data_IF_320527131657
#
_entry.id   IF_320527131657
#
_cell.length_a   1.000
_cell.length_b   1.000
_cell.length_c   1.000
_cell.angle_alpha   90.00
_cell.angle_beta   90.00
_cell.angle_gamma   90.00
#
_symmetry.space_group_name_H-M   'P 1'
#
loop_
_entity.id
_entity.type
_entity.pdbx_description
1 polymer ?
#
# COMPACT_ATOMS: atom_id res chain seq x y z
N UNK A 1 20.71 -71.56 21.37
CA UNK A 1 20.57 -71.48 22.55
C UNK A 1 20.42 -70.14 23.11
N UNK A 2 20.06 -69.57 23.70
CA UNK A 2 19.67 -68.71 24.91
C UNK A 2 20.71 -67.41 25.17
N UNK A 3 20.18 -66.24 24.70
CA UNK A 3 19.54 -64.96 25.25
C UNK A 3 20.68 -65.09 27.28
N UNK A 4 21.12 -63.82 27.17
CA UNK A 4 20.93 -63.15 28.01
C UNK A 4 20.55 -61.38 28.13
N UNK A 5 19.64 -61.17 28.98
CA UNK A 5 19.17 -60.06 29.22
C UNK A 5 19.75 -59.20 29.78
N UNK A 6 20.57 -57.91 29.69
CA UNK A 6 20.93 -57.22 30.55
C UNK A 6 20.48 -55.88 31.01
N UNK A 7 19.78 -55.79 31.88
CA UNK A 7 19.07 -54.43 32.59
C UNK A 7 20.24 -53.37 32.54
N UNK A 8 19.82 -52.26 32.08
CA UNK A 8 20.76 -50.83 31.85
C UNK A 8 19.94 -49.74 32.81
N UNK A 9 20.93 -49.00 33.50
CA UNK A 9 20.75 -48.30 34.52
C UNK A 9 20.63 -47.11 33.94
N UNK A 10 19.17 -46.63 34.30
CA UNK A 10 18.99 -44.76 33.88
C UNK A 10 19.81 -43.92 34.21
N UNK A 11 20.89 -43.17 32.94
CA UNK A 11 21.12 -42.29 33.47
C UNK A 11 20.42 -40.42 33.23
N UNK A 12 19.95 -40.20 34.57
CA UNK A 12 19.88 -38.91 34.57
C UNK A 12 20.20 -37.46 33.66
N UNK A 13 19.80 -37.24 32.74
CA UNK A 13 20.07 -36.36 31.84
C UNK A 13 19.34 -34.50 32.68
N UNK A 14 19.96 -34.09 33.39
CA UNK A 14 19.92 -32.57 33.63
C UNK A 14 19.95 -31.54 32.67
N UNK A 15 18.56 -31.37 32.31
CA UNK A 15 18.09 -30.51 31.37
C UNK A 15 18.26 -29.15 32.02
N UNK A 16 19.57 -28.67 31.60
CA UNK A 16 19.67 -26.83 31.62
C UNK A 16 18.93 -25.97 31.07
N UNK A 17 18.02 -25.08 32.01
CA UNK A 17 17.51 -24.18 30.87
C UNK A 17 17.67 -22.95 31.38
N UNK A 18 17.53 -21.74 30.74
CA UNK A 18 18.17 -20.69 30.41
C UNK A 18 16.86 -19.71 30.41
N UNK A 19 17.21 -18.86 31.48
CA UNK A 19 16.02 -17.69 31.72
C UNK A 19 15.95 -16.37 30.76
N UNK A 20 14.61 -16.06 30.56
CA UNK A 20 14.77 -14.81 29.53
C UNK A 20 13.59 -13.86 30.50
N UNK A 21 14.14 -12.51 29.89
CA UNK A 21 13.54 -11.76 30.81
C UNK A 21 12.90 -10.51 29.67
N UNK A 22 12.18 -9.29 30.14
CA UNK A 22 11.28 -8.56 29.25
C UNK A 22 11.09 -7.46 29.49
N UNK A 23 11.91 -6.45 29.40
CA UNK A 23 11.50 -4.85 29.39
C UNK A 23 10.39 -3.72 28.61
N UNK A 24 9.36 -3.50 29.73
CA UNK A 24 8.64 -2.74 28.75
C UNK A 24 8.60 -1.43 29.14
N UNK A 25 8.73 -0.51 28.39
CA UNK A 25 9.30 0.96 27.86
C UNK A 25 7.95 1.89 27.29
N UNK A 26 7.03 2.90 28.25
CA UNK A 26 6.53 3.61 27.37
C UNK A 26 6.33 5.20 26.75
N UNK A 27 6.75 4.95 25.65
CA UNK A 27 6.54 7.02 24.78
C UNK A 27 5.03 7.57 25.31
N UNK A 28 4.81 8.55 25.40
CA UNK A 28 3.90 9.30 25.24
C UNK A 28 2.42 9.01 24.82
N UNK A 29 2.62 7.94 23.99
CA UNK A 29 1.43 7.21 23.23
C UNK A 29 1.76 5.50 23.16
N UNK A 30 2.70 5.26 23.55
CA UNK A 30 3.01 3.35 22.58
C UNK A 30 3.67 2.65 23.77
N UNK A 31 3.57 1.42 24.05
CA UNK A 31 4.35 0.62 25.11
C UNK A 31 5.23 0.11 23.80
N UNK A 32 6.53 -0.01 23.98
CA UNK A 32 7.62 -0.48 23.11
C UNK A 32 8.08 -1.84 24.24
N UNK A 33 8.73 -3.14 23.81
CA UNK A 33 9.51 -4.45 24.77
C UNK A 33 10.54 -4.60 23.69
N UNK A 34 11.79 -4.93 24.98
CA UNK A 34 12.80 -5.58 24.55
C UNK A 34 13.11 -6.89 25.51
N UNK A 35 13.31 -7.49 24.58
CA UNK A 35 13.90 -9.32 25.35
C UNK A 35 15.15 -9.20 25.48
N UNK A 36 15.27 -9.46 26.72
CA UNK A 36 17.38 -9.64 26.58
C UNK A 36 17.14 -11.68 27.27
N UNK A 37 18.14 -12.22 26.45
CA UNK A 37 18.42 -13.36 26.76
C UNK A 37 19.87 -13.11 27.66
N UNK A 38 19.71 -14.32 28.31
CA UNK A 38 20.66 -14.40 29.70
C UNK A 38 21.62 -15.83 29.18
N UNK A 39 23.03 -15.59 29.13
CA UNK A 39 24.47 -17.13 29.00
C UNK A 39 24.51 -17.53 29.88
N UNK A 40 24.48 -18.15 30.97
CA UNK A 40 25.31 -19.28 31.84
C UNK A 40 24.96 -18.83 32.92
N UNK A 41 24.59 -19.86 33.70
CA UNK A 41 24.93 -20.26 35.41
C UNK A 41 25.88 -19.92 35.51
N UNK A 42 26.69 -19.57 36.63
CA UNK A 42 27.57 -19.10 37.40
C UNK A 42 26.66 -18.48 38.77
N UNK A 43 26.55 -18.36 40.01
CA UNK A 43 26.33 -17.95 41.37
C UNK A 43 25.17 -17.11 41.04
N UNK A 44 23.91 -16.99 42.04
CA UNK A 44 22.66 -16.50 42.68
C UNK A 44 23.46 -14.81 42.69
N UNK A 45 24.54 -14.17 43.14
CA UNK A 45 24.90 -13.74 43.43
C UNK A 45 25.59 -12.53 42.29
N UNK A 46 26.32 -13.30 40.80
CA UNK A 46 26.74 -12.82 39.40
C UNK A 46 25.54 -12.32 38.58
N UNK A 47 23.73 -13.12 38.74
CA UNK A 47 22.76 -12.96 37.94
C UNK A 47 21.90 -11.74 37.70
N UNK A 48 22.12 -11.40 39.17
CA UNK A 48 21.54 -9.88 40.03
C UNK A 48 22.34 -8.76 39.13
N UNK A 49 23.70 -8.54 39.40
CA UNK A 49 24.70 -8.26 38.67
C UNK A 49 24.71 -7.37 37.43
N UNK A 50 24.71 -8.86 36.45
CA UNK A 50 24.68 -8.49 35.13
C UNK A 50 23.62 -8.55 34.22
N UNK A 51 22.05 -8.62 35.04
CA UNK A 51 21.05 -7.73 34.87
C UNK A 51 20.70 -6.88 34.65
N UNK A 52 21.21 -5.90 36.19
CA UNK A 52 21.81 -4.71 36.55
C UNK A 52 22.56 -3.90 35.79
N UNK A 53 23.55 -4.41 34.96
CA UNK A 53 24.17 -4.02 34.00
C UNK A 53 23.76 -3.66 32.47
N UNK A 54 23.22 -5.05 32.54
CA UNK A 54 22.09 -4.48 30.92
C UNK A 54 21.08 -3.68 31.13
N UNK A 55 20.91 -3.86 32.31
CA UNK A 55 19.90 -2.43 32.65
C UNK A 55 20.46 -1.08 32.50
N UNK A 56 21.30 -0.66 32.92
CA UNK A 56 22.10 0.41 32.90
C UNK A 56 22.23 0.79 31.69
N UNK A 57 22.48 -0.21 30.38
CA UNK A 57 22.80 -0.02 29.16
C UNK A 57 21.81 0.90 28.69
N UNK A 58 20.89 0.23 28.82
CA UNK A 58 19.38 0.27 28.36
C UNK A 58 19.04 1.78 28.98
N UNK A 59 19.79 2.37 29.68
CA UNK A 59 19.84 4.06 29.67
C UNK A 59 18.07 4.57 30.50
N UNK A 60 17.50 3.66 30.80
CA UNK A 60 15.85 4.12 30.59
C UNK A 60 15.87 5.46 31.62
N UNK A 61 16.34 5.47 33.11
CA UNK A 61 16.69 6.68 33.50
C UNK A 61 16.79 7.87 32.66
N UNK A 62 17.47 7.84 31.47
CA UNK A 62 18.06 9.01 31.09
C UNK A 62 16.56 9.14 29.98
N UNK A 63 16.10 8.20 29.88
CA UNK A 63 14.64 8.04 28.76
C UNK A 63 13.91 9.23 29.46
N UNK A 64 13.53 8.63 30.94
CA UNK A 64 12.51 9.72 31.86
C UNK A 64 13.12 10.86 32.28
N UNK A 65 14.15 11.28 31.75
CA UNK A 65 14.75 12.74 32.36
C UNK A 65 14.51 13.19 30.86
N UNK A 66 15.02 12.73 29.79
CA UNK A 66 14.74 13.75 28.68
C UNK A 66 13.64 14.00 28.22
N UNK A 67 12.08 13.45 29.16
CA UNK A 67 10.67 12.90 28.73
C UNK A 67 10.41 12.41 27.29
N UNK A 68 11.11 11.37 27.26
CA UNK A 68 11.27 10.27 26.01
C UNK A 68 10.17 9.50 26.38
N UNK A 69 10.19 8.83 27.94
CA UNK A 69 9.53 7.89 28.80
C UNK A 69 8.72 8.28 29.81
N UNK A 70 7.40 8.10 29.70
CA UNK A 70 7.28 8.68 30.97
C UNK A 70 7.14 7.72 32.27
N UNK A 71 7.22 6.54 31.91
CA UNK A 71 7.50 5.37 33.53
C UNK A 71 8.32 4.24 32.68
N UNK A 72 8.52 3.43 33.14
CA UNK A 72 9.10 1.82 32.74
C UNK A 72 8.83 1.23 34.19
N UNK A 73 8.51 -0.75 33.69
CA UNK A 73 8.64 -1.66 34.90
C UNK A 73 8.81 -2.79 34.76
N UNK A 74 9.79 -2.94 35.01
CA UNK A 74 10.51 -4.47 34.81
C UNK A 74 9.89 -5.80 35.30
N UNK A 75 9.48 -6.75 34.39
CA UNK A 75 9.08 -7.76 35.36
C UNK A 75 9.40 -9.35 35.43
N UNK A 76 9.52 -9.84 36.03
CA UNK A 76 10.32 -11.20 36.09
C UNK A 76 9.70 -11.96 35.23
N UNK A 77 9.68 -12.74 34.16
CA UNK A 77 9.28 -13.79 33.76
C UNK A 77 9.64 -14.69 33.90
N UNK A 78 9.18 -16.21 35.06
CA UNK A 78 9.45 -16.89 35.41
C UNK A 78 9.67 -18.24 34.13
N UNK A 79 10.20 -19.20 34.62
CA UNK A 79 11.03 -20.72 33.60
C UNK A 79 9.76 -21.41 33.71
N UNK A 80 9.12 -21.31 34.28
CA UNK A 80 8.14 -22.58 35.24
C UNK A 80 6.57 -22.32 35.16
N UNK A 81 6.02 -22.85 34.03
CA UNK A 81 4.01 -22.62 34.24
C UNK A 81 3.77 -23.09 35.24
N UNK A 82 4.19 -24.14 36.51
CA UNK A 82 3.62 -24.06 37.70
C UNK A 82 3.76 -23.04 39.09
N UNK A 83 4.33 -21.90 37.96
CA UNK A 83 4.88 -20.71 39.09
C UNK A 83 3.61 -19.96 38.71
N UNK A 84 2.26 -20.02 39.76
CA UNK A 84 1.55 -19.43 40.43
C UNK A 84 1.72 -17.75 40.10
N UNK A 85 2.59 -17.42 41.03
CA UNK A 85 2.83 -16.23 41.37
C UNK A 85 3.15 -15.11 39.97
N UNK A 86 3.91 -16.02 39.26
CA UNK A 86 4.92 -15.55 38.14
C UNK A 86 3.38 -15.61 36.97
N UNK A 87 2.70 -16.70 36.55
CA UNK A 87 1.60 -16.44 36.21
C UNK A 87 0.71 -15.35 36.03
N UNK A 88 0.17 -14.95 37.65
CA UNK A 88 -0.50 -13.92 37.97
C UNK A 88 0.50 -12.07 37.32
N UNK A 89 1.90 -12.30 37.51
CA UNK A 89 2.75 -11.18 37.13
C UNK A 89 2.55 -10.79 35.36
N UNK A 90 2.47 -11.88 34.70
CA UNK A 90 2.49 -11.95 33.33
C UNK A 90 1.16 -11.74 32.57
N UNK A 91 -0.38 -12.03 33.59
CA UNK A 91 -1.41 -11.84 33.55
C UNK A 91 -1.50 -10.10 33.96
N UNK A 92 -1.09 -9.31 35.14
CA UNK A 92 -1.36 -8.22 35.23
C UNK A 92 -0.24 -7.08 34.01
N UNK A 93 1.00 -7.86 33.39
CA UNK A 93 1.79 -7.33 32.39
C UNK A 93 0.47 -7.20 31.56
N UNK A 94 0.34 -8.40 31.23
CA UNK A 94 -0.72 -8.22 29.59
C UNK A 94 -2.05 -7.38 29.73
N UNK A 95 -2.70 -7.59 30.57
CA UNK A 95 -3.68 -6.29 31.28
C UNK A 95 -3.33 -5.01 31.01
N UNK A 96 -1.93 -4.64 31.52
CA UNK A 96 -1.32 -3.39 31.78
C UNK A 96 -1.28 -3.00 30.26
N UNK A 97 -0.32 -3.73 29.25
CA UNK A 97 -0.15 -3.54 28.18
C UNK A 97 -1.73 -2.99 27.46
N UNK A 98 -2.68 -4.30 27.46
CA UNK A 98 -4.02 -3.89 26.83
C UNK A 98 -4.55 -2.49 27.35
N UNK A 99 -4.42 -1.96 28.35
CA UNK A 99 -5.27 -0.93 29.21
C UNK A 99 -4.18 0.46 28.53
N UNK A 100 -2.99 -0.01 28.33
CA UNK A 100 -1.89 1.35 27.68
C UNK A 100 -2.08 1.20 26.34
N UNK A 101 -2.01 0.29 25.14
CA UNK A 101 -2.34 -0.07 24.25
C UNK A 101 -2.91 1.07 23.18
N UNK A 102 -2.74 2.06 22.40
CA UNK A 102 -3.27 2.84 21.46
C UNK A 102 -4.10 2.05 20.91
N UNK A 103 -5.42 2.36 20.51
CA UNK A 103 -6.25 1.84 19.78
C UNK A 103 -5.63 0.95 18.71
N UNK A 104 -5.48 -0.07 18.46
CA UNK A 104 -4.87 -0.87 17.50
C UNK A 104 -5.02 -0.47 16.09
N UNK A 105 -4.52 -0.35 15.39
CA UNK A 105 -4.20 0.53 13.92
C UNK A 105 -4.88 -0.87 13.01
N UNK A 106 -6.37 -0.55 12.50
CA UNK A 106 -6.68 -1.45 11.92
C UNK A 106 -5.90 -1.91 10.55
N UNK A 107 -5.40 -3.20 10.15
CA UNK A 107 -4.37 -3.45 9.21
C UNK A 107 -5.47 -3.70 8.40
N UNK A 108 -5.81 -4.18 7.09
CA UNK A 108 -5.99 -4.41 5.78
C UNK A 108 -5.54 -5.59 5.16
N UNK A 109 -5.43 -6.63 5.05
CA UNK A 109 -4.87 -7.66 4.08
C UNK A 109 -5.58 -8.10 2.96
N UNK A 110 -5.55 -7.76 1.52
CA UNK A 110 -6.60 -8.21 0.34
C UNK A 110 -5.18 -8.16 -0.76
N UNK A 111 -6.16 -9.00 -1.60
CA UNK A 111 -4.98 -9.33 -3.21
C UNK A 111 -4.81 -7.92 -3.70
N UNK A 112 -3.50 -8.01 -4.25
CA UNK A 112 -3.14 -6.36 -5.18
C UNK A 112 -4.10 -5.54 -6.07
N UNK A 113 -4.73 -6.71 -6.75
CA UNK A 113 -5.26 -6.49 -7.91
C UNK A 113 -6.69 -5.79 -7.31
N UNK A 114 -7.00 -6.29 -5.94
CA UNK A 114 -8.52 -5.58 -5.06
C UNK A 114 -7.82 -4.25 -4.62
N UNK A 115 -7.01 -4.17 -4.23
CA UNK A 115 -6.70 -3.30 -3.78
C UNK A 115 -6.28 -2.30 -4.75
N UNK A 116 -5.59 -2.64 -5.53
CA UNK A 116 -5.51 -1.28 -6.89
C UNK A 116 -6.70 -0.83 -7.61
N UNK A 117 -7.68 -1.81 -7.73
CA UNK A 117 -8.92 -1.95 -8.24
C UNK A 117 -9.79 -0.81 -7.60
N UNK A 118 -9.95 -1.29 -6.13
CA UNK A 118 -10.52 -0.37 -5.34
C UNK A 118 -9.58 1.14 -4.90
N UNK A 119 -8.68 1.38 -4.69
CA UNK A 119 -7.82 2.66 -4.96
C UNK A 119 -8.34 3.21 -6.13
N UNK A 120 -7.96 2.77 -7.50
CA UNK A 120 -7.76 3.88 -8.46
C UNK A 120 -9.34 3.89 -8.22
N UNK A 121 -10.36 3.07 -8.33
CA UNK A 121 -11.91 3.56 -8.55
C UNK A 121 -12.30 4.67 -7.77
N UNK A 122 -12.25 4.59 -6.36
CA UNK A 122 -12.08 5.92 -5.30
C UNK A 122 -11.84 7.46 -5.46
N UNK A 123 -10.41 7.00 -5.86
CA UNK A 123 -9.36 7.96 -6.06
C UNK A 123 -9.47 8.95 -7.23
N UNK A 124 -9.29 8.06 -8.07
CA UNK A 124 -9.62 8.36 -9.45
C UNK A 124 -10.80 8.04 -10.13
N UNK A 125 -11.31 7.50 -10.21
CA UNK A 125 -12.71 7.01 -11.06
C UNK A 125 -13.85 7.55 -10.52
N UNK A 126 -14.27 7.05 -9.29
CA UNK A 126 -15.16 8.80 -9.30
C UNK A 126 -15.01 10.10 -8.97
N UNK A 127 -13.83 10.90 -9.35
CA UNK A 127 -13.51 12.12 -9.18
C UNK A 127 -13.83 12.86 -10.86
N UNK A 128 -12.44 11.69 -12.07
CA UNK A 128 -13.29 11.72 -13.20
C UNK A 128 -14.06 11.97 -13.77
N UNK A 129 -15.72 10.81 -13.10
CA UNK A 129 -16.91 10.75 -13.17
C UNK A 129 -17.27 11.90 -13.20
N UNK A 130 -17.21 12.71 -11.75
CA UNK A 130 -17.29 13.86 -11.60
C UNK A 130 -17.52 15.07 -12.16
N UNK A 131 -15.60 15.13 -12.59
CA UNK A 131 -15.85 16.03 -13.41
C UNK A 131 -16.15 16.22 -15.06
N UNK A 132 -16.35 14.68 -15.34
CA UNK A 132 -16.68 15.11 -16.70
C UNK A 132 -18.36 14.95 -16.78
N UNK A 133 -19.01 15.13 -15.21
CA UNK A 133 -20.60 15.51 -15.51
C UNK A 133 -20.79 16.49 -15.68
N UNK A 134 -20.07 17.47 -14.54
CA UNK A 134 -19.44 18.60 -14.42
C UNK A 134 -19.47 19.60 -15.79
N UNK A 135 -18.37 19.25 -16.16
CA UNK A 135 -17.78 19.43 -17.49
C UNK A 135 -19.10 19.55 -18.60
N UNK A 136 -20.12 18.94 -18.77
CA UNK A 136 -20.98 18.18 -19.97
C UNK A 136 -21.90 19.23 -19.29
N UNK A 137 -22.37 19.20 -18.00
CA UNK A 137 -23.54 20.07 -17.28
C UNK A 137 -22.99 21.51 -18.46
N UNK A 138 -21.63 21.95 -18.19
CA UNK A 138 -21.24 23.86 -18.92
C UNK A 138 -20.55 23.51 -20.15
N UNK A 139 -21.69 22.36 -20.77
CA UNK A 139 -21.16 22.40 -22.31
C UNK A 139 -19.74 22.56 -22.57
N UNK A 140 -18.31 22.22 -21.62
CA UNK A 140 -17.04 21.99 -22.04
C UNK A 140 -16.47 20.67 -22.24
N UNK A 141 -15.80 20.77 -23.09
CA UNK A 141 -14.81 19.10 -23.98
C UNK A 141 -14.34 18.26 -22.83
N UNK A 142 -13.91 17.00 -22.56
CA UNK A 142 -13.15 16.63 -22.16
C UNK A 142 -12.13 16.98 -21.53
N UNK A 143 -11.23 17.04 -20.51
CA UNK A 143 -10.30 17.57 -19.79
C UNK A 143 -9.13 16.94 -20.25
N UNK A 144 -8.10 17.95 -20.60
CA UNK A 144 -6.67 18.14 -21.11
C UNK A 144 -6.24 16.38 -20.56
N UNK A 145 -5.55 15.47 -21.74
CA UNK A 145 -4.98 14.43 -20.85
C UNK A 145 -3.72 14.48 -20.48
N UNK A 146 -3.21 15.23 -19.88
CA UNK A 146 -2.18 15.96 -18.93
C UNK A 146 -2.95 15.78 -17.83
N UNK A 147 -3.89 16.97 -17.25
CA UNK A 147 -4.39 16.88 -15.95
C UNK A 147 -4.63 15.54 -15.84
N UNK A 148 -5.77 14.45 -16.53
CA UNK A 148 -6.11 13.29 -16.10
C UNK A 148 -5.13 12.48 -15.68
N UNK A 149 -4.06 12.18 -16.62
CA UNK A 149 -2.57 11.27 -16.36
C UNK A 149 -2.45 11.85 -15.37
N UNK A 150 -1.71 13.13 -14.82
CA UNK A 150 -1.32 13.61 -13.61
C UNK A 150 -2.14 12.89 -12.25
N UNK A 151 -3.96 13.56 -12.01
CA UNK A 151 -4.09 12.70 -11.33
C UNK A 151 -4.55 11.35 -10.98
N UNK A 152 -4.48 10.47 -12.33
CA UNK A 152 -4.37 9.16 -11.97
C UNK A 152 -2.49 8.36 -11.63
N UNK A 153 -1.40 9.03 -12.27
CA UNK A 153 -0.23 8.99 -11.64
C UNK A 153 0.33 9.30 -9.97
N UNK A 154 -0.34 9.98 -9.68
CA UNK A 154 -0.48 10.44 -8.29
C UNK A 154 -1.63 9.25 -6.85
N UNK A 155 -1.90 9.13 -7.61
CA UNK A 155 -3.18 8.19 -7.34
C UNK A 155 -2.21 6.65 -7.25
N UNK A 156 -1.85 6.36 -8.76
CA UNK A 156 -0.43 5.18 -8.48
C UNK A 156 0.66 5.49 -7.47
N UNK A 157 1.17 7.00 -7.07
CA UNK A 157 1.99 6.84 -6.19
C UNK A 157 1.80 7.34 -5.06
N UNK A 158 0.76 7.78 -4.49
CA UNK A 158 -0.15 7.33 -3.12
C UNK A 158 -0.16 6.09 -2.77
N UNK A 159 -0.87 5.18 -3.79
CA UNK A 159 -0.74 3.69 -3.32
C UNK A 159 0.35 2.85 -3.55
N UNK A 160 0.79 3.57 -4.30
CA UNK A 160 2.90 2.95 -4.21
C UNK A 160 3.14 3.04 -2.21
N UNK A 161 3.25 4.69 -2.24
CA UNK A 161 3.28 5.18 -0.44
C UNK A 161 2.46 4.11 0.28
N UNK A 162 1.30 3.73 0.25
CA UNK A 162 0.56 2.95 1.43
C UNK A 162 0.72 1.82 1.71
N UNK A 163 1.41 1.21 0.79
CA UNK A 163 2.06 -0.50 0.42
C UNK A 163 3.24 -0.60 0.87
N UNK A 164 4.07 0.14 0.55
CA UNK A 164 5.47 0.30 0.96
C UNK A 164 6.11 1.18 2.34
N UNK A 165 4.71 1.78 3.00
CA UNK A 165 4.65 2.54 3.99
C UNK A 165 5.51 1.40 5.27
N UNK A 166 6.95 2.32 5.86
CA UNK A 166 8.07 2.06 6.45
C UNK A 166 7.35 1.31 7.38
N UNK A 167 6.68 1.60 8.17
CA UNK A 167 5.75 1.68 9.38
C UNK A 167 5.62 0.07 9.50
N UNK A 168 4.90 -0.63 7.99
CA UNK A 168 5.27 -2.24 8.09
C UNK A 168 6.06 -2.93 8.31
N UNK A 169 7.54 -2.11 7.92
CA UNK A 169 8.16 -3.23 8.48
C UNK A 169 9.26 -3.04 9.83
N UNK A 170 8.74 -2.50 10.51
CA UNK A 170 9.17 -2.21 12.09
C UNK A 170 9.23 -3.54 12.79
N UNK A 171 10.34 -3.62 13.65
CA UNK A 171 11.14 -4.48 14.79
C UNK A 171 10.40 -3.94 16.01
N UNK A 172 9.74 -2.89 15.81
CA UNK A 172 9.07 -2.30 17.55
C UNK A 172 7.68 -3.26 17.52
N UNK A 173 7.45 -4.34 17.69
CA UNK A 173 6.83 -4.80 18.75
C UNK A 173 5.43 -4.71 19.35
N UNK A 174 4.85 -4.71 17.63
CA UNK A 174 3.04 -4.74 18.22
C UNK A 174 3.16 -6.38 17.64
N UNK A 175 3.31 -7.47 18.20
CA UNK A 175 3.36 -9.09 18.11
C UNK A 175 2.09 -8.65 17.15
N UNK A 176 1.74 -9.80 16.23
CA UNK A 176 0.24 -9.69 15.55
C UNK A 176 -1.01 -9.71 15.82
N UNK A 177 -0.56 -10.65 17.15
CA UNK A 177 -1.76 -10.11 17.88
C UNK A 177 -2.16 -8.74 18.10
N UNK A 178 -1.54 -7.84 18.12
CA UNK A 178 -2.11 -6.48 18.59
C UNK A 178 -2.82 -5.91 17.34
N UNK A 179 -3.03 -6.41 16.19
CA UNK A 179 -3.23 -5.83 14.97
C UNK A 179 -4.79 -6.88 14.83
N UNK A 180 -5.92 -5.82 14.33
CA UNK A 180 -7.10 -6.27 14.09
C UNK A 180 -7.03 -6.87 12.97
N UNK A 181 -6.60 -8.06 12.15
CA UNK A 181 -6.45 -8.06 10.80
C UNK A 181 -8.26 -8.67 10.60
N UNK A 182 -8.34 -7.59 9.43
CA UNK A 182 -10.08 -8.29 8.55
C UNK A 182 -9.74 -9.44 8.13
N UNK A 183 -8.40 -10.44 7.90
CA UNK A 183 -8.73 -11.83 7.50
C UNK A 183 -7.52 -12.51 7.73
N UNK A 184 -7.19 -13.93 8.77
CA UNK A 184 -6.54 -14.33 8.91
C UNK A 184 -5.63 -14.65 8.17
N UNK A 185 -6.21 -14.81 7.22
CA UNK A 185 -5.64 -16.02 5.81
C UNK A 185 -4.01 -14.93 5.12
N UNK A 186 -3.77 -13.86 6.15
CA UNK A 186 -3.03 -12.90 5.74
C UNK A 186 -1.42 -13.75 5.49
N UNK A 187 -0.84 -14.23 4.73
CA UNK A 187 0.41 -15.59 4.64
C UNK A 187 1.46 -14.39 4.19
N UNK A 188 2.62 -14.93 5.54
CA UNK A 188 3.86 -13.88 5.66
C UNK A 188 4.45 -13.97 4.48
N UNK A 189 4.95 -12.86 4.04
CA UNK A 189 6.02 -12.81 2.94
C UNK A 189 7.12 -13.98 2.82
N UNK A 190 7.36 -14.21 2.27
CA UNK A 190 8.45 -15.40 2.11
C UNK A 190 9.76 -14.47 1.60
N UNK A 191 10.30 -14.24 2.42
CA UNK A 191 11.50 -13.27 2.48
C UNK A 191 11.75 -12.18 3.54
N UNK A 192 12.86 -11.13 3.34
CA UNK A 192 12.72 -9.67 4.52
C UNK A 192 11.64 -8.92 3.92
N UNK A 193 10.93 -8.11 4.64
CA UNK A 193 9.64 -7.58 5.15
C UNK A 193 10.35 -6.56 4.16
N UNK A 194 11.44 -5.77 4.24
CA UNK A 194 11.73 -4.22 3.57
C UNK A 194 11.94 -5.03 2.13
N UNK A 195 12.18 -5.78 1.43
CA UNK A 195 12.82 -6.42 0.18
C UNK A 195 11.32 -6.64 -0.40
N UNK A 196 10.53 -7.23 0.16
CA UNK A 196 9.09 -6.97 -0.56
C UNK A 196 8.14 -5.95 -0.50
N UNK A 197 8.28 -5.02 0.74
CA UNK A 197 7.50 -3.43 0.46
C UNK A 197 8.35 -2.94 -0.56
N UNK A 198 9.76 -2.71 -0.81
CA UNK A 198 10.40 -2.09 -1.95
C UNK A 198 9.82 -2.73 -3.05
N UNK A 199 9.92 -3.97 -3.66
CA UNK A 199 9.51 -4.67 -5.01
C UNK A 199 7.58 -4.08 -5.06
N UNK A 200 6.70 -4.36 -3.43
CA UNK A 200 5.46 -3.88 -3.73
C UNK A 200 5.75 -2.56 -4.57
N UNK A 201 6.82 -1.47 -3.90
CA UNK A 201 6.42 -0.28 -4.46
C UNK A 201 6.62 -0.14 -5.79
N UNK A 202 7.54 -0.67 -6.53
CA UNK A 202 8.18 -0.90 -7.82
C UNK A 202 7.10 -1.33 -8.84
N UNK A 203 6.48 -2.76 -8.60
CA UNK A 203 5.05 -2.94 -9.25
C UNK A 203 3.96 -2.28 -9.02
N UNK A 204 3.75 -1.21 -8.02
CA UNK A 204 2.44 -0.41 -8.33
C UNK A 204 3.01 0.84 -8.73
N UNK A 205 4.53 1.42 -8.93
CA UNK A 205 4.37 2.46 -10.01
C UNK A 205 4.54 1.74 -11.49
N UNK A 206 4.90 0.72 -11.81
CA UNK A 206 4.83 0.49 -12.99
C UNK A 206 3.17 0.71 -13.47
N UNK A 207 2.71 0.57 -12.85
CA UNK A 207 1.31 0.88 -13.35
C UNK A 207 0.98 2.45 -13.80
N UNK A 208 2.30 3.08 -13.82
CA UNK A 208 1.80 4.83 -14.40
C UNK A 208 1.64 4.49 -15.64
N UNK A 209 1.28 5.27 -16.11
CA UNK A 209 0.99 6.15 -17.43
C UNK A 209 1.94 6.93 -17.85
N UNK A 210 2.66 6.80 -19.08
CA UNK A 210 3.47 7.65 -19.61
C UNK A 210 2.87 9.36 -20.03
N UNK A 211 3.24 10.28 -20.09
CA UNK A 211 2.52 11.33 -20.50
C UNK A 211 2.55 11.39 -22.20
N UNK A 212 0.93 11.75 -22.95
CA UNK A 212 0.54 12.00 -23.67
C UNK A 212 1.45 12.85 -24.74
N UNK A 213 2.45 12.99 -25.75
CA UNK A 213 3.06 14.09 -26.30
C UNK A 213 1.84 14.25 -27.53
N UNK A 214 1.64 15.15 -27.59
CA UNK A 214 0.63 15.41 -29.01
C UNK A 214 1.71 16.76 -29.45
N UNK A 215 1.73 16.76 -30.82
CA UNK A 215 2.43 17.96 -31.46
C UNK A 215 1.30 18.99 -31.90
N UNK A 216 2.06 20.09 -31.59
CA UNK A 216 1.24 21.64 -30.69
C UNK A 216 0.22 22.09 -32.00
N UNK A 217 0.63 21.76 -33.44
CA UNK A 217 -0.17 22.42 -34.43
C UNK A 217 -0.77 21.26 -35.83
N UNK A 218 -1.51 20.08 -35.47
CA UNK A 218 -1.69 19.28 -36.26
C UNK A 218 -3.37 18.60 -36.51
N UNK A 219 -3.02 18.12 -38.14
CA UNK A 219 -4.54 17.69 -38.49
C UNK A 219 -4.84 16.89 -37.57
N UNK A 220 -6.29 16.78 -37.92
CA UNK A 220 -6.86 15.66 -36.95
C UNK A 220 -6.39 14.64 -37.25
N UNK A 221 -5.85 13.92 -38.69
CA UNK A 221 -5.86 12.27 -38.93
C UNK A 221 -4.19 12.43 -38.31
N UNK A 222 -3.29 13.49 -37.97
CA UNK A 222 -2.28 13.54 -37.40
C UNK A 222 -2.69 13.29 -35.87
N UNK A 223 -3.32 14.04 -35.16
CA UNK A 223 -3.71 13.77 -33.88
C UNK A 223 -4.16 12.22 -33.52
N UNK A 224 -5.38 11.69 -34.26
CA UNK A 224 -5.32 10.50 -34.36
C UNK A 224 -4.16 9.38 -34.70
N UNK A 225 -3.36 9.88 -35.42
CA UNK A 225 -2.13 9.14 -35.49
C UNK A 225 -1.61 8.76 -34.36
N UNK A 226 -1.04 10.06 -33.43
CA UNK A 226 -0.13 10.21 -32.62
C UNK A 226 -1.14 9.55 -31.26
N UNK A 227 -2.16 9.71 -31.23
CA UNK A 227 -2.87 8.40 -30.11
C UNK A 227 -2.84 6.92 -30.68
N UNK A 228 -2.86 6.67 -31.81
CA UNK A 228 -2.85 5.45 -31.85
C UNK A 228 -1.81 4.88 -31.67
N UNK A 229 -0.64 5.41 -32.11
CA UNK A 229 1.14 5.20 -31.62
C UNK A 229 1.25 5.22 -29.80
N UNK A 230 0.42 6.29 -29.40
CA UNK A 230 0.74 6.40 -27.82
C UNK A 230 0.24 4.53 -27.39
N UNK A 231 -1.16 4.48 -27.89
CA UNK A 231 -1.83 3.17 -27.53
C UNK A 231 -1.07 1.87 -28.13
N UNK A 232 -0.38 1.63 -28.95
CA UNK A 232 0.25 0.99 -29.03
C UNK A 232 1.81 0.89 -28.87
N UNK A 233 2.21 2.01 -28.34
CA UNK A 233 3.14 1.79 -27.59
C UNK A 233 3.23 1.66 -26.07
N UNK A 234 1.81 1.38 -25.64
CA UNK A 234 1.57 0.73 -24.30
C UNK A 234 1.18 -0.43 -24.34
N UNK A 235 0.56 -1.12 -25.27
CA UNK A 235 -0.19 -2.27 -25.26
C UNK A 235 0.33 -2.95 -26.61
N UNK A 236 1.03 -2.92 -27.64
CA UNK A 236 1.52 -3.41 -29.20
C UNK A 236 1.81 -4.75 -28.96
N UNK A 237 2.38 -5.21 -27.79
CA UNK A 237 2.93 -6.54 -27.89
C UNK A 237 1.42 -7.62 -27.29
N UNK A 238 0.72 -6.77 -26.45
CA UNK A 238 -0.41 -7.77 -25.51
C UNK A 238 -1.46 -7.95 -26.79
N UNK A 239 -1.79 -9.54 -26.18
CA UNK A 239 -3.02 -10.01 -27.25
C UNK A 239 -4.53 -9.53 -27.40
N UNK A 240 -4.77 -8.74 -26.63
CA UNK A 240 -5.74 -7.87 -26.18
C UNK A 240 -5.86 -6.36 -26.97
N UNK A 241 -4.27 -6.03 -27.89
CA UNK A 241 -4.28 -4.49 -28.24
C UNK A 241 -5.36 -4.36 -29.81
N UNK A 242 -5.38 -5.19 -30.30
CA UNK A 242 -6.26 -4.98 -31.66
C UNK A 242 -8.00 -4.70 -31.02
N UNK A 243 -8.53 -5.38 -30.45
CA UNK A 243 -9.82 -4.76 -29.83
C UNK A 243 -9.45 -3.50 -28.69
N UNK A 244 -8.44 -2.76 -28.49
CA UNK A 244 -8.26 -1.66 -27.71
C UNK A 244 -8.12 -0.54 -29.30
N UNK A 245 -7.18 -0.98 -29.88
CA UNK A 245 -7.16 -0.24 -30.97
C UNK A 245 -8.64 0.35 -31.99
N UNK A 246 -8.96 -0.80 -32.38
CA UNK A 246 -10.49 -0.92 -32.83
C UNK A 246 -11.98 0.02 -32.00
N UNK A 247 -11.13 -0.02 -30.53
CA UNK A 247 -12.45 0.76 -29.47
C UNK A 247 -12.08 2.75 -29.73
N UNK A 248 -10.21 2.54 -29.52
CA UNK A 248 -9.80 3.98 -29.58
C UNK A 248 -10.24 4.42 -31.15
N UNK A 249 -10.27 3.75 -32.39
CA UNK A 249 -10.12 4.34 -33.76
C UNK A 249 -11.76 4.71 -33.66
N UNK A 250 -12.92 3.96 -33.37
CA UNK A 250 -14.27 4.12 -33.15
C UNK A 250 -14.70 5.15 -32.32
N UNK A 251 -14.05 5.28 -31.20
CA UNK A 251 -14.15 6.67 -30.31
C UNK A 251 -14.04 8.15 -30.98
N UNK A 252 -12.37 7.84 -31.58
CA UNK A 252 -11.59 9.00 -32.71
C UNK A 252 -12.99 8.99 -33.69
N UNK A 253 -13.32 8.37 -34.60
CA UNK A 253 -14.42 8.36 -35.96
C UNK A 253 -15.84 9.34 -35.20
N UNK A 254 -16.28 8.41 -34.16
CA UNK A 254 -17.50 9.43 -33.59
C UNK A 254 -17.35 10.79 -33.04
N UNK A 255 -16.37 11.19 -32.64
CA UNK A 255 -16.09 12.58 -32.29
C UNK A 255 -15.71 13.35 -33.49
N UNK A 256 -15.17 13.00 -34.46
CA UNK A 256 -15.19 13.21 -35.70
C UNK A 256 -16.30 13.71 -36.46
N UNK A 257 -17.19 12.88 -36.24
CA UNK A 257 -18.82 12.86 -37.18
C UNK A 257 -19.37 13.55 -36.47
N UNK A 258 -19.30 13.47 -34.70
CA UNK A 258 -20.16 14.65 -33.90
C UNK A 258 -19.61 15.92 -34.06
N UNK A 259 -18.25 16.32 -34.18
CA UNK A 259 -17.73 17.85 -34.44
C UNK A 259 -18.12 17.73 -35.87
N UNK A 260 -18.18 17.23 -36.97
CA UNK A 260 -19.10 17.59 -38.02
C UNK A 260 -20.45 18.16 -38.71
N UNK A 261 -21.58 17.24 -37.50
CA UNK A 261 -22.75 17.38 -37.64
C UNK A 261 -22.97 18.64 -36.68
N UNK A 262 -22.15 19.36 -35.88
CA UNK A 262 -22.31 20.69 -34.61
C UNK A 262 -21.98 21.84 -35.84
N UNK A 263 -20.22 21.51 -36.37
CA UNK A 263 -20.16 23.08 -36.91
C UNK A 263 -20.13 22.98 -38.68
N UNK A 264 -20.92 22.61 -39.19
CA UNK A 264 -21.25 22.74 -40.62
C UNK A 264 -20.89 24.16 -41.33
N UNK A 265 -19.91 23.78 -41.60
CA UNK A 265 -18.91 25.24 -42.88
C UNK A 265 -18.13 25.52 -42.33
N UNK A 266 -16.88 25.56 -41.30
CA UNK A 266 -15.99 25.98 -40.91
C UNK A 266 -14.72 25.31 -41.44
N UNK A 267 -14.15 25.82 -42.68
CA UNK A 267 -12.73 24.94 -43.25
C UNK A 267 -11.72 24.40 -41.92
N UNK A 268 -11.69 24.76 -40.70
CA UNK A 268 -11.28 24.30 -39.62
C UNK A 268 -11.36 22.84 -39.14
N UNK A 269 -10.29 22.22 -39.35
CA UNK A 269 -10.23 20.97 -38.61
C UNK A 269 -10.38 20.71 -37.49
N UNK A 270 -11.17 19.72 -36.90
CA UNK A 270 -11.07 19.29 -35.10
C UNK A 270 -9.84 19.83 -34.55
N UNK A 271 -10.09 19.93 -33.39
CA UNK A 271 -9.15 20.45 -32.43
C UNK A 271 -9.05 19.11 -31.64
N UNK A 272 -7.72 19.49 -30.78
CA UNK A 272 -7.43 18.26 -30.22
C UNK A 272 -8.45 18.52 -28.52
N UNK A 273 -9.13 19.19 -28.32
CA UNK A 273 -10.13 19.46 -27.31
C UNK A 273 -11.49 18.78 -27.85
N UNK A 274 -11.77 17.95 -29.41
CA UNK A 274 -12.92 17.56 -29.46
C UNK A 274 -12.26 15.48 -28.96
N UNK A 275 -10.97 15.38 -28.83
CA UNK A 275 -10.88 14.41 -28.37
C UNK A 275 -11.31 13.89 -26.87
N UNK A 276 -12.20 12.43 -27.03
CA UNK A 276 -12.42 12.22 -25.97
C UNK A 276 -11.70 11.34 -24.71
N UNK A 277 -10.63 12.71 -24.56
CA UNK A 277 -9.44 11.78 -23.67
C UNK A 277 -9.53 11.06 -22.04
N UNK A 278 -10.52 11.80 -21.54
CA UNK A 278 -11.44 10.65 -20.38
C UNK A 278 -11.41 9.45 -20.54
N UNK A 279 -12.56 9.49 -22.12
CA UNK A 279 -12.77 7.69 -22.60
C UNK A 279 -11.41 7.15 -22.63
N UNK A 280 -10.88 7.65 -23.39
CA UNK A 280 -9.29 6.92 -24.12
C UNK A 280 -8.14 6.36 -22.92
N UNK A 281 -8.25 6.97 -21.45
CA UNK A 281 -7.48 6.82 -20.92
C UNK A 281 -8.28 6.03 -19.62
N UNK A 282 -9.47 6.07 -19.62
CA UNK A 282 -10.26 5.18 -18.86
C UNK A 282 -9.93 3.40 -19.21
N UNK A 283 -9.95 3.67 -20.73
CA UNK A 283 -10.14 2.67 -21.44
C UNK A 283 -8.33 1.69 -21.43
N UNK A 284 -7.40 2.35 -21.70
CA UNK A 284 -5.83 2.52 -21.40
C UNK A 284 -5.89 2.05 -19.89
N UNK A 285 -6.55 2.61 -19.22
CA UNK A 285 -6.53 2.02 -17.44
C UNK A 285 -6.83 0.43 -17.35
N UNK A 286 -8.04 0.24 -17.50
CA UNK A 286 -8.75 -0.50 -17.59
C UNK A 286 -8.20 -1.74 -18.27
N UNK A 287 -7.28 -1.59 -19.40
CA UNK A 287 -6.62 -2.48 -20.12
C UNK A 287 -5.48 -2.74 -19.64
N UNK A 288 -4.62 -1.89 -18.78
CA UNK A 288 -3.56 -2.01 -17.99
C UNK A 288 -3.78 -3.10 -17.37
N UNK A 289 -4.87 -2.55 -16.21
CA UNK A 289 -5.68 -3.63 -14.98
C UNK A 289 -5.59 -4.78 -15.31
N UNK A 290 -6.17 -5.04 -16.43
CA UNK A 290 -6.69 -6.25 -17.03
C UNK A 290 -5.36 -7.18 -17.46
N UNK A 291 -4.69 -6.85 -17.94
CA UNK A 291 -2.94 -7.68 -18.52
C UNK A 291 -2.27 -7.40 -18.43
N UNK A 292 -1.77 -6.40 -16.91
CA UNK A 292 -0.73 -6.57 -16.04
C UNK A 292 -0.67 -8.17 -15.28
N UNK A 293 0.74 -8.00 -15.44
CA UNK A 293 0.77 -9.42 -14.81
C UNK A 293 2.17 -9.10 -13.51
N UNK A 294 2.19 -9.48 -12.59
CA UNK A 294 3.42 -9.47 -11.83
C UNK A 294 4.69 -9.83 -12.02
N UNK A 295 5.66 -8.87 -12.26
CA UNK A 295 6.89 -9.50 -12.18
C UNK A 295 7.47 -10.42 -10.84
N UNK A 296 7.73 -11.29 -11.10
CA UNK A 296 8.70 -12.63 -9.81
C UNK A 296 9.17 -11.42 -8.46
N UNK A 297 8.76 -12.52 -7.21
CA UNK A 297 8.45 -11.87 -6.28
C UNK A 297 9.87 -12.01 -5.80
N UNK A 298 10.78 -11.50 -4.97
CA UNK A 298 12.02 -11.70 -4.20
C UNK A 298 12.19 -12.91 -3.80
N UNK A 299 13.35 -13.72 -3.58
CA UNK A 299 13.38 -15.01 -2.73
C UNK A 299 12.61 -15.95 -3.07
N UNK A 300 12.04 -16.20 -4.32
CA UNK A 300 10.78 -17.45 -4.25
C UNK A 300 12.16 -18.25 -5.76
N UNK A 301 12.09 -19.78 -4.63
CA UNK A 301 13.15 -20.60 -6.24
C UNK A 301 12.49 -21.05 -7.57
N UNK A 302 13.31 -20.93 -8.24
CA UNK A 302 12.64 -20.87 -9.99
C UNK A 302 12.34 -22.09 -10.17
N UNK A 303 11.69 -22.47 -9.28
CA UNK A 303 10.89 -24.34 -9.54
C UNK A 303 9.29 -24.00 -9.91
N UNK A 304 9.12 -24.35 -11.20
CA UNK A 304 7.20 -24.89 -11.58
C UNK A 304 6.23 -24.59 -10.87
N UNK A 305 6.06 -24.07 -9.50
CA UNK A 305 4.87 -23.84 -8.95
C UNK A 305 4.16 -22.86 -8.68
N UNK A 306 4.93 -21.50 -8.96
CA UNK A 306 3.89 -19.89 -8.54
C UNK A 306 3.12 -19.58 -10.00
N UNK A 307 2.71 -20.17 -10.99
CA UNK A 307 1.43 -19.45 -11.77
C UNK A 307 0.32 -19.46 -11.37
N UNK A 308 -0.32 -18.86 -10.54
CA UNK A 308 -1.26 -18.02 -10.10
C UNK A 308 -1.51 -17.94 -8.48
N UNK A 309 -0.61 -17.72 -7.71
CA UNK A 309 -0.55 -16.98 -6.40
C UNK A 309 -0.71 -15.81 -6.02
N UNK A 310 -1.85 -15.03 -5.68
CA UNK A 310 -2.25 -13.72 -5.96
C UNK A 310 -1.40 -12.87 -4.83
N UNK A 311 -0.74 -11.85 -5.08
CA UNK A 311 0.19 -10.82 -4.60
C UNK A 311 -0.83 -10.35 -3.41
N UNK A 312 -0.29 -10.78 -2.11
CA UNK A 312 -1.66 -9.99 -1.14
C UNK A 312 -0.84 -8.71 -0.22
N UNK A 313 -1.64 -7.81 -0.18
CA UNK A 313 -1.09 -6.66 0.48
C UNK A 313 -1.35 -6.06 1.94
N UNK A 314 -0.91 -5.97 2.35
CA UNK A 314 -1.11 -5.42 3.63
C UNK A 314 -1.38 -3.80 3.45
N UNK A 315 -1.76 -2.89 4.69
CA UNK A 315 -2.01 -1.63 4.60
C UNK A 315 -2.68 -1.28 5.89
N UNK A 316 -2.26 -0.38 6.11
CA UNK A 316 -3.70 0.03 7.12
C UNK A 316 -4.93 1.42 6.98
N UNK A 317 -5.97 0.62 7.40
CA UNK A 317 -6.83 1.35 6.74
C UNK A 317 -7.09 3.02 7.04
N UNK A 318 -6.61 3.32 8.03
CA UNK A 318 -6.77 4.89 8.23
C UNK A 318 -5.48 5.71 6.39
N UNK A 319 -4.50 5.30 6.23
CA UNK A 319 -3.53 6.00 5.72
C UNK A 319 -4.23 6.09 4.01
N UNK A 320 -5.45 5.19 3.19
CA UNK A 320 -6.55 5.76 2.24
C UNK A 320 -6.86 6.68 2.47
N UNK A 321 -6.94 7.53 3.74
CA UNK A 321 -7.98 8.97 3.60
C UNK A 321 -6.91 9.93 3.53
N UNK A 322 -5.59 9.33 3.16
CA UNK A 322 -4.28 10.75 3.58
C UNK A 322 -4.00 11.13 2.15
N UNK A 323 -4.61 10.59 1.09
CA UNK A 323 -4.98 10.92 -0.22
C UNK A 323 -4.98 12.99 -0.29
N UNK A 324 -3.73 13.36 -1.12
CA UNK A 324 -3.34 14.70 -1.27
C UNK A 324 -3.85 14.70 -3.18
N UNK A 325 -4.81 15.89 -3.26
CA UNK A 325 -4.92 15.54 -4.74
C UNK A 325 -3.81 17.15 -5.53
N UNK A 326 -3.52 16.31 -6.75
CA UNK A 326 -2.82 17.90 -7.92
C UNK A 326 -2.99 18.52 -7.68
N UNK A 327 -2.44 19.80 -7.66
CA UNK A 327 -2.97 21.34 -7.24
C UNK A 327 -3.44 21.46 -8.99
N UNK A 328 -2.88 21.05 -9.62
CA UNK A 328 -3.26 20.95 -11.24
C UNK A 328 -4.92 21.08 -11.50
N UNK A 329 -4.97 19.59 -10.88
CA UNK A 329 -6.78 18.69 -11.08
C UNK A 329 -7.37 19.90 -10.44
N UNK A 330 -6.81 20.55 -8.99
CA UNK A 330 -7.48 20.91 -8.34
C UNK A 330 -8.34 22.77 -9.05
N UNK A 331 -7.21 23.06 -9.54
CA UNK A 331 -6.88 24.44 -10.05
C UNK A 331 -8.24 24.28 -11.55
N UNK A 332 -8.22 23.09 -12.09
CA UNK A 332 -8.95 22.88 -13.17
C UNK A 332 -10.35 22.77 -12.83
N UNK A 333 -10.41 21.99 -11.99
CA UNK A 333 -11.86 22.12 -11.48
C UNK A 333 -12.23 22.92 -10.99
N UNK A 334 -11.98 23.75 -10.37
CA UNK A 334 -12.39 25.01 -9.81
C UNK A 334 -12.62 25.80 -11.10
N UNK A 335 -11.93 25.76 -12.25
CA UNK A 335 -11.87 26.97 -13.44
C UNK A 335 -13.33 26.03 -13.83
N UNK A 336 -13.44 24.66 -14.10
CA UNK A 336 -14.85 23.98 -14.48
C UNK A 336 -16.16 24.43 -13.91
N UNK A 337 -15.71 24.83 -12.51
CA UNK A 337 -17.06 25.29 -11.54
C UNK A 337 -17.28 26.72 -11.59
N UNK A 338 -16.05 27.78 -12.13
CA UNK A 338 -16.60 29.03 -12.06
C UNK A 338 -16.94 29.28 -13.63
N UNK A 339 -17.00 28.70 -14.51
CA UNK A 339 -17.09 28.48 -16.00
C UNK A 339 -19.24 28.00 -16.01
N UNK A 340 -18.95 27.14 -15.33
CA UNK A 340 -20.56 26.75 -15.04
C UNK A 340 -21.57 27.83 -14.66
N UNK A 341 -20.94 28.86 -13.06
CA UNK A 341 -21.65 29.54 -12.41
C UNK A 341 -21.57 30.05 -13.44
N UNK A 342 -20.87 30.88 -14.35
CA UNK A 342 -20.83 31.87 -15.46
C UNK A 342 -21.85 31.57 -16.44
N UNK A 343 -22.06 30.44 -16.92
CA UNK A 343 -23.00 30.07 -17.77
C UNK A 343 -24.77 30.22 -17.33
N UNK A 344 -24.86 29.79 -16.30
CA UNK A 344 -25.75 29.57 -15.11
C UNK A 344 -26.60 31.16 -15.27
N UNK A 345 -25.41 32.11 -15.40
CA UNK A 345 -25.93 33.94 -14.81
C UNK A 345 -26.39 34.27 -16.27
N UNK A 346 -25.56 33.40 -16.90
CA UNK A 346 -25.57 33.97 -18.96
C UNK A 346 -26.80 33.74 -19.13
N UNK A 347 -27.63 32.49 -18.70
CA UNK A 347 -28.41 31.95 -19.15
C UNK A 347 -30.28 32.42 -18.13
N UNK A 348 -29.85 33.25 -17.26
CA UNK A 348 -31.08 33.99 -16.62
C UNK A 348 -30.91 35.14 -16.33
N UNK A 349 -30.50 36.30 -17.50
CA UNK A 349 -30.65 37.22 -18.13
C UNK A 349 -31.31 37.32 -19.58
#
# INVERSE_FOLDING_TARGET
>A
MERQHGLSYGTNRESRSQGTWSVGLTWERCPLWALGTSLSQDSSCSLELQVMDQLESLRLRDLITSHLISYFTILRIPCYIQDLEGSNQVQEAVRWLVCYSSPAAELCCETFTHFMEKGINCEFGERLSRDQKDRQLAGLPSQEPEIILELYNSVIEFLAGVVSAKQLCSPSGLAPEFFRLNNQKCLQPQGSMPEYLEWLRSITLSLQLPPVVLPQKTSWQCTCSSILKYVHHLFGSHPSYPLLHCQVEHLLSQAYCHWWTRDFGEQQEPSGMEVPWDVIICLCIQQLLQTWSPPRQPGTPEAGEQQGREIQVCYFKDSLREYCLPDSWENTRLKTRREMLQHEKEQAL
#
